data_IF_889674983350
#
_entry.id   IF_889674983350
#
_cell.length_a   1.000
_cell.length_b   1.000
_cell.length_c   1.000
_cell.angle_alpha   90.00
_cell.angle_beta   90.00
_cell.angle_gamma   90.00
#
_symmetry.space_group_name_H-M   'P 1'
#
loop_
_entity.id
_entity.type
_entity.pdbx_description
1 polymer ?
#
# COMPACT_ATOMS: atom_id res chain seq x y z
N UNK A 1 9.17 -3.80 0.81
CA UNK A 1 7.75 -3.39 -0.13
C UNK A 1 6.85 -4.21 0.86
N UNK A 2 6.01 -2.82 1.08
CA UNK A 2 4.85 -2.96 1.82
C UNK A 2 4.36 -3.62 3.28
N UNK A 3 4.80 -4.82 2.45
CA UNK A 3 4.49 -6.34 3.87
C UNK A 3 5.30 -6.34 4.54
N UNK A 4 6.83 -5.81 4.70
CA UNK A 4 8.02 -5.41 5.43
C UNK A 4 7.43 -4.45 6.50
N UNK A 5 6.70 -3.69 5.97
CA UNK A 5 5.72 -2.44 6.55
C UNK A 5 4.45 -2.81 7.30
N UNK A 6 4.14 -4.33 7.22
CA UNK A 6 3.16 -4.37 7.91
C UNK A 6 1.94 -4.08 7.19
N UNK A 7 1.52 -3.63 6.17
CA UNK A 7 0.21 -3.37 5.21
C UNK A 7 0.30 -4.44 4.39
N UNK A 8 -1.28 -4.66 4.08
CA UNK A 8 -2.35 -5.42 3.51
C UNK A 8 -2.94 -4.80 2.50
N UNK A 9 -3.20 -5.56 1.22
CA UNK A 9 -4.04 -4.61 0.20
C UNK A 9 -5.02 -4.16 0.63
N UNK A 10 -5.84 -4.92 1.51
CA UNK A 10 -7.40 -4.24 2.52
C UNK A 10 -6.80 -3.27 2.72
N UNK A 11 -6.07 -2.68 3.88
CA UNK A 11 -5.52 -2.12 5.05
C UNK A 11 -5.60 -0.39 3.49
N UNK A 12 -4.48 -0.97 2.67
CA UNK A 12 -4.57 0.09 1.62
C UNK A 12 -5.75 0.59 1.15
N UNK A 13 -6.61 -0.23 0.64
CA UNK A 13 -7.90 -0.10 -0.37
C UNK A 13 -8.76 0.52 0.98
N UNK A 14 -8.89 0.08 2.08
CA UNK A 14 -8.88 1.24 2.89
C UNK A 14 -8.21 2.46 3.18
N UNK A 15 -7.55 3.13 3.37
CA UNK A 15 -6.59 4.13 3.69
C UNK A 15 -6.97 4.41 2.45
N UNK A 16 -7.16 4.04 0.93
CA UNK A 16 -7.13 4.69 0.08
C UNK A 16 -8.67 5.61 -0.69
N UNK A 17 -9.30 4.44 0.21
CA UNK A 17 -10.73 4.84 -0.46
C UNK A 17 -11.36 3.90 -1.54
N UNK A 18 -10.47 3.07 -1.62
CA UNK A 18 -10.65 2.26 -3.28
C UNK A 18 -10.97 0.46 -2.97
N UNK A 19 -11.07 -0.03 -4.22
CA UNK A 19 -11.09 -1.61 -4.05
C UNK A 19 -10.03 -2.34 -3.97
N UNK A 20 -9.56 -3.33 -3.02
CA UNK A 20 -8.68 -3.96 -2.41
C UNK A 20 -7.66 -4.67 -4.15
N UNK A 21 -8.86 -5.15 -5.26
CA UNK A 21 -8.65 -5.64 -6.36
C UNK A 21 -7.78 -4.12 -7.42
N UNK A 22 -8.22 -3.23 -6.92
CA UNK A 22 -7.29 -1.92 -7.80
C UNK A 22 -6.24 -1.45 -7.32
N UNK A 23 -6.12 -1.95 -5.74
CA UNK A 23 -4.67 -1.89 -5.01
C UNK A 23 -3.67 -2.96 -5.21
N UNK A 24 -4.00 -4.27 -5.94
CA UNK A 24 -3.79 -5.60 -6.50
C UNK A 24 -3.40 -5.06 -7.59
N UNK A 25 -3.91 -4.13 -8.45
CA UNK A 25 -3.73 -3.99 -10.02
C UNK A 25 -2.09 -2.81 -9.73
N UNK A 26 -2.72 -2.13 -8.90
CA UNK A 26 -1.42 -0.90 -8.60
C UNK A 26 -0.16 -1.77 -8.39
N UNK A 27 0.02 -2.58 -7.30
CA UNK A 27 1.17 -3.09 -6.67
C UNK A 27 1.78 -3.73 -7.36
N UNK A 28 1.20 -4.87 -8.72
CA UNK A 28 1.52 -5.94 -9.67
C UNK A 28 1.65 -5.06 -11.12
N UNK A 29 1.70 -3.91 -10.86
CA UNK A 29 1.65 -2.94 -12.35
C UNK A 29 3.41 -3.27 -11.97
N UNK A 30 4.13 -3.39 -13.10
CA UNK A 30 5.58 -3.47 -12.83
C UNK A 30 5.96 -1.89 -13.61
N UNK A 31 4.81 -1.62 -14.59
CA UNK A 31 5.33 0.21 -15.42
C UNK A 31 4.18 1.13 -14.31
N UNK A 32 3.76 0.85 -13.31
CA UNK A 32 3.15 1.64 -12.32
C UNK A 32 3.41 3.06 -12.26
N UNK A 33 3.21 3.92 -12.71
CA UNK A 33 3.33 5.25 -12.61
C UNK A 33 4.14 5.53 -11.24
N UNK A 34 5.09 6.81 -11.42
CA UNK A 34 5.81 7.08 -9.99
C UNK A 34 4.89 7.65 -8.86
N UNK A 35 3.94 8.37 -9.02
CA UNK A 35 3.37 9.05 -8.08
C UNK A 35 2.49 7.55 -7.25
N UNK A 36 2.43 6.27 -7.54
CA UNK A 36 2.01 5.53 -6.77
C UNK A 36 3.31 4.98 -5.88
N UNK A 37 4.68 4.97 -6.63
CA UNK A 37 5.49 4.62 -6.01
C UNK A 37 6.17 6.11 -4.73
N UNK A 38 5.44 6.88 -4.68
CA UNK A 38 5.46 7.88 -4.22
C UNK A 38 4.55 8.13 -2.68
N UNK A 39 3.58 7.39 -3.15
CA UNK A 39 2.34 6.98 -2.03
C UNK A 39 2.24 5.70 -1.26
N UNK A 40 3.59 4.48 -2.02
CA UNK A 40 3.86 3.64 -1.06
C UNK A 40 4.70 3.92 -0.40
N UNK A 41 5.81 4.59 -0.49
CA UNK A 41 7.12 4.83 -0.09
C UNK A 41 6.74 5.49 1.08
N UNK A 42 5.74 7.10 0.97
CA UNK A 42 4.75 7.42 2.16
C UNK A 42 3.98 7.09 2.82
N UNK A 43 3.76 5.37 2.86
CA UNK A 43 2.83 4.81 3.59
C UNK A 43 3.96 4.63 5.42
N UNK A 44 3.41 4.94 6.19
CA UNK A 44 4.24 4.79 7.57
C UNK A 44 4.81 3.08 7.88
N UNK A 45 5.73 3.04 8.43
CA UNK A 45 5.64 1.60 8.75
C UNK A 45 4.44 1.10 9.83
N UNK A 46 3.71 0.80 9.47
CA UNK A 46 3.10 -0.45 10.57
C UNK A 46 4.18 -1.42 11.76
N UNK A 47 4.78 -0.03 12.49
CA UNK A 47 5.06 -1.17 13.67
C UNK A 47 4.36 -1.28 14.31
N UNK A 48 4.12 -2.48 14.83
CA UNK A 48 3.35 -3.24 15.77
C UNK A 48 3.65 -2.32 17.05
N UNK A 49 3.34 -1.11 17.36
CA UNK A 49 3.95 -0.72 18.44
C UNK A 49 2.39 0.24 18.90
N UNK A 50 1.60 -0.63 19.16
CA UNK A 50 0.30 -0.83 19.68
C UNK A 50 1.14 -1.04 21.52
N UNK A 51 1.70 -0.17 22.04
CA UNK A 51 1.14 0.27 23.28
C UNK A 51 0.46 0.23 23.76
#
# INVERSE_FOLDING_TARGET
MIKEKGWNNKMLAARWGCSEVWVSKIINDENRKVQWNDAINGLPVISDNMV
#
